data_IF_544664993179
#
_entry.id   IF_544664993179
#
_cell.length_a   1.000
_cell.length_b   1.000
_cell.length_c   1.000
_cell.angle_alpha   90.00
_cell.angle_beta   90.00
_cell.angle_gamma   90.00
#
_symmetry.space_group_name_H-M   'P 1'
#
loop_
_entity.id
_entity.type
_entity.pdbx_description
1 polymer ?
#
# COMPACT_ATOMS: atom_id res chain seq x y z
N UNK A 1 -32.52 -4.48 73.06
CA UNK A 1 -33.07 -3.08 73.35
C UNK A 1 -32.26 -1.99 72.32
N UNK A 2 -32.83 -0.89 71.35
CA UNK A 2 -32.13 -0.32 70.62
C UNK A 2 -31.93 -0.75 69.13
N UNK A 3 -31.46 0.12 67.88
CA UNK A 3 -32.63 1.02 67.46
C UNK A 3 -32.60 0.39 66.16
N UNK A 4 -33.33 1.51 65.30
CA UNK A 4 -33.22 1.85 63.78
C UNK A 4 -33.35 0.81 62.68
N UNK A 5 -35.27 0.67 62.06
CA UNK A 5 -35.33 1.70 61.09
C UNK A 5 -34.83 1.99 59.85
N UNK A 6 -35.46 1.11 58.66
CA UNK A 6 -34.92 1.40 57.04
C UNK A 6 -36.53 1.60 56.86
N UNK A 7 -36.53 2.69 56.85
CA UNK A 7 -37.69 2.82 55.45
C UNK A 7 -38.07 2.36 54.50
N UNK A 8 -39.18 1.70 53.94
CA UNK A 8 -39.59 1.38 53.39
C UNK A 8 -40.00 2.48 51.91
N UNK A 9 -39.02 2.58 51.09
CA UNK A 9 -38.74 3.78 50.10
C UNK A 9 -40.11 3.61 49.35
N UNK A 10 -40.50 5.21 49.07
CA UNK A 10 -41.63 5.56 48.05
C UNK A 10 -41.69 4.79 47.25
N UNK A 11 -42.70 4.38 46.37
CA UNK A 11 -42.73 4.40 44.73
C UNK A 11 -43.20 5.02 44.71
N UNK A 12 -42.86 6.31 43.65
CA UNK A 12 -43.45 7.39 42.87
C UNK A 12 -44.66 6.80 41.79
N UNK A 13 -45.48 7.18 42.18
CA UNK A 13 -46.47 6.66 40.93
C UNK A 13 -45.84 7.28 39.49
N UNK A 14 -45.64 6.17 38.58
CA UNK A 14 -45.73 5.72 37.31
C UNK A 14 -46.79 7.00 36.18
N UNK A 15 -46.22 8.14 36.31
CA UNK A 15 -46.96 8.81 35.73
C UNK A 15 -47.54 8.35 34.41
N UNK A 16 -48.54 8.38 34.15
CA UNK A 16 -49.40 7.76 32.82
C UNK A 16 -48.37 8.63 31.47
N UNK A 17 -48.37 7.98 30.54
CA UNK A 17 -47.92 8.75 29.62
C UNK A 17 -49.17 9.12 28.73
N UNK A 18 -49.35 10.35 28.53
CA UNK A 18 -50.46 10.92 28.11
C UNK A 18 -50.25 10.65 25.84
N UNK A 19 -51.22 9.65 26.09
CA UNK A 19 -51.45 9.47 24.48
C UNK A 19 -51.70 10.80 23.52
N UNK A 20 -50.49 10.74 22.41
CA UNK A 20 -50.92 12.09 21.53
C UNK A 20 -52.32 11.86 20.76
N UNK A 21 -53.12 12.82 20.96
CA UNK A 21 -54.66 12.95 19.79
C UNK A 21 -54.39 12.31 18.69
N UNK A 22 -54.97 11.25 18.22
CA UNK A 22 -55.23 11.37 16.41
C UNK A 22 -54.41 12.39 15.61
N UNK A 23 -53.40 11.62 14.73
CA UNK A 23 -53.50 12.70 13.88
C UNK A 23 -54.20 13.22 12.72
N UNK A 24 -54.83 14.31 12.57
CA UNK A 24 -55.64 14.85 11.24
C UNK A 24 -55.56 14.00 10.12
N UNK A 25 -56.49 13.77 9.33
CA UNK A 25 -55.65 12.78 8.14
C UNK A 25 -55.75 13.94 7.41
N UNK A 26 -54.15 13.68 7.15
CA UNK A 26 -53.65 14.72 5.51
C UNK A 26 -54.38 13.47 4.79
N UNK A 27 -55.24 14.12 3.67
CA UNK A 27 -55.68 13.38 2.25
C UNK A 27 -54.15 13.68 2.09
N UNK A 28 -53.53 12.99 1.82
CA UNK A 28 -52.09 12.85 0.72
C UNK A 28 -52.88 12.70 -0.44
N UNK A 29 -52.40 13.92 -1.35
CA UNK A 29 -52.96 13.72 -2.53
C UNK A 29 -51.98 12.25 -3.50
N UNK A 30 -53.15 11.71 -4.37
CA UNK A 30 -52.94 10.49 -4.94
C UNK A 30 -51.58 10.52 -5.85
N UNK A 31 -52.01 11.59 -6.56
CA UNK A 31 -50.32 12.07 -7.39
C UNK A 31 -48.95 12.54 -6.72
N UNK A 32 -49.08 12.79 -5.63
CA UNK A 32 -48.00 12.77 -4.39
C UNK A 32 -47.12 11.76 -4.35
N UNK A 33 -48.42 10.52 -4.29
CA UNK A 33 -47.70 9.26 -3.82
C UNK A 33 -47.47 8.32 -5.12
N UNK A 34 -48.01 8.58 -6.47
CA UNK A 34 -47.33 8.29 -7.73
C UNK A 34 -45.78 8.95 -8.06
N UNK A 35 -45.54 10.25 -7.81
CA UNK A 35 -44.43 11.10 -8.12
C UNK A 35 -43.88 10.57 -7.26
N UNK A 36 -43.95 10.33 -6.06
CA UNK A 36 -42.75 9.65 -4.70
C UNK A 36 -42.38 8.17 -5.64
N UNK A 37 -43.24 7.40 -5.67
CA UNK A 37 -43.06 5.68 -6.04
C UNK A 37 -41.93 5.80 -7.12
N UNK A 38 -42.21 6.83 -8.62
CA UNK A 38 -41.64 6.84 -9.68
C UNK A 38 -40.21 7.02 -9.82
N UNK A 39 -39.46 8.20 -8.86
CA UNK A 39 -38.85 8.37 -8.24
C UNK A 39 -37.65 7.51 -7.54
N UNK A 40 -38.17 7.02 -6.25
CA UNK A 40 -37.50 5.81 -6.61
C UNK A 40 -37.37 4.50 -7.32
N UNK A 41 -38.62 4.37 -8.17
CA UNK A 41 -38.17 3.29 -8.80
C UNK A 41 -37.26 4.04 -9.74
N UNK A 42 -36.95 5.16 -10.24
CA UNK A 42 -35.84 5.66 -10.76
C UNK A 42 -34.73 5.38 -10.87
N UNK A 43 -34.60 5.86 -9.14
CA UNK A 43 -33.14 6.17 -8.47
C UNK A 43 -33.01 4.43 -8.07
N UNK A 44 -33.35 3.71 -8.12
CA UNK A 44 -33.20 2.19 -8.30
C UNK A 44 -32.57 1.45 -9.31
N UNK A 45 -33.61 1.95 -10.63
CA UNK A 45 -33.34 1.33 -11.72
C UNK A 45 -31.87 2.05 -12.64
N UNK A 46 -31.38 3.42 -11.44
CA UNK A 46 -29.77 4.16 -12.37
C UNK A 46 -28.97 3.46 -11.40
N UNK A 47 -28.90 3.34 -10.29
CA UNK A 47 -28.04 2.52 -9.47
C UNK A 47 -27.71 1.01 -9.48
N UNK A 48 -28.67 -0.29 -10.20
CA UNK A 48 -28.31 -1.02 -10.79
C UNK A 48 -27.72 -0.74 -12.17
N UNK A 49 -27.36 -0.04 -12.86
CA UNK A 49 -26.57 0.21 -13.88
C UNK A 49 -25.33 0.67 -13.11
N UNK A 50 -24.72 0.67 -12.13
CA UNK A 50 -23.10 0.51 -11.63
C UNK A 50 -22.77 -0.32 -12.22
N UNK A 51 -22.08 -0.41 -12.98
CA UNK A 51 -21.71 -1.54 -14.32
C UNK A 51 -20.87 -2.23 -13.73
N UNK A 52 -20.74 -3.77 -13.17
CA UNK A 52 -19.66 -4.22 -13.07
C UNK A 52 -19.40 -4.72 -14.54
N UNK A 53 -18.44 -4.27 -15.32
CA UNK A 53 -18.69 -4.44 -16.88
C UNK A 53 -18.11 -5.77 -17.54
N UNK A 54 -19.41 -6.85 -17.13
CA UNK A 54 -19.44 -7.92 -17.46
C UNK A 54 -19.05 -8.71 -19.03
N UNK A 55 -18.72 -7.03 -20.17
CA UNK A 55 -18.95 -7.77 -21.33
C UNK A 55 -17.65 -7.74 -21.65
N UNK A 56 -16.94 -8.71 -22.38
CA UNK A 56 -15.57 -8.67 -22.75
C UNK A 56 -15.34 -8.03 -24.24
N UNK A 57 -16.59 -8.12 -24.76
CA UNK A 57 -16.98 -8.64 -26.45
C UNK A 57 -16.76 -6.41 -27.20
N UNK A 58 -17.57 -5.83 -25.94
CA UNK A 58 -17.21 -4.20 -26.36
C UNK A 58 -16.29 -3.37 -26.65
N UNK A 59 -14.97 -4.15 -26.22
CA UNK A 59 -14.00 -3.79 -25.92
C UNK A 59 -12.85 -3.99 -27.00
N UNK A 60 -13.26 -4.64 -28.22
CA UNK A 60 -12.26 -5.41 -28.83
C UNK A 60 -11.51 -4.59 -29.48
N UNK A 61 -11.42 -2.93 -30.00
CA UNK A 61 -10.80 -1.69 -29.94
C UNK A 61 -10.55 -1.13 -29.12
N UNK A 62 -10.62 -1.37 -27.60
CA UNK A 62 -10.18 -0.92 -26.65
C UNK A 62 -8.70 -1.68 -26.48
N UNK A 63 -7.47 -1.16 -26.86
CA UNK A 63 -6.46 -2.15 -26.37
C UNK A 63 -6.43 -1.50 -24.66
N UNK A 64 -5.48 -2.94 -24.11
CA UNK A 64 -5.49 -2.53 -22.40
C UNK A 64 -4.75 -1.61 -22.57
N UNK A 65 -4.47 -0.81 -21.05
CA UNK A 65 -4.27 0.60 -20.76
C UNK A 65 -3.02 0.25 -20.86
N UNK A 66 -1.84 1.85 -21.48
CA UNK A 66 -0.30 1.34 -21.64
C UNK A 66 0.04 0.69 -20.25
N UNK A 67 1.06 0.46 -20.10
CA UNK A 67 2.02 -0.54 -19.28
C UNK A 67 2.13 0.73 -18.18
N UNK A 68 2.62 1.81 -18.91
CA UNK A 68 3.43 2.97 -17.90
C UNK A 68 2.42 3.84 -16.85
N UNK A 69 1.05 3.76 -17.72
CA UNK A 69 0.31 4.61 -17.24
C UNK A 69 -0.83 4.00 -16.40
N UNK A 70 -0.72 2.80 -16.15
CA UNK A 70 -1.47 1.43 -15.71
C UNK A 70 -0.75 1.26 -14.19
N UNK A 71 0.44 0.61 -14.74
CA UNK A 71 1.58 0.81 -13.53
C UNK A 71 1.56 2.15 -12.70
N UNK A 72 1.82 1.51 -11.02
CA UNK A 72 1.96 2.53 -9.53
C UNK A 72 3.07 1.83 -8.80
N UNK A 73 3.15 2.54 -8.04
CA UNK A 73 3.99 2.46 -6.90
C UNK A 73 5.47 2.06 -7.43
N UNK A 74 5.93 0.82 -6.72
CA UNK A 74 7.44 0.75 -7.50
C UNK A 74 7.58 0.12 -8.62
N UNK A 75 6.35 -0.32 -9.33
CA UNK A 75 6.67 -0.90 -10.27
C UNK A 75 6.88 0.39 -11.30
N UNK A 76 6.03 1.57 -10.79
CA UNK A 76 6.07 2.72 -12.03
C UNK A 76 7.41 3.43 -12.31
N UNK A 77 8.32 3.14 -10.74
CA UNK A 77 9.27 4.25 -10.60
C UNK A 77 10.65 3.17 -11.11
N UNK A 78 10.30 1.92 -11.18
CA UNK A 78 10.98 1.21 -12.10
C UNK A 78 11.41 1.41 -13.48
N UNK A 79 9.75 1.41 -14.10
CA UNK A 79 9.82 1.34 -15.67
C UNK A 79 10.25 3.06 -15.86
N UNK A 80 10.10 4.05 -15.19
CA UNK A 80 10.20 5.33 -15.31
C UNK A 80 11.90 5.54 -15.02
N UNK A 81 12.51 4.31 -14.39
CA UNK A 81 14.15 4.94 -13.88
C UNK A 81 14.62 4.01 -15.17
N UNK A 82 14.15 3.32 -16.00
CA UNK A 82 14.85 2.12 -16.80
C UNK A 82 14.20 3.45 -17.82
N UNK A 83 13.44 3.71 -18.38
CA UNK A 83 13.32 4.92 -19.68
C UNK A 83 14.22 6.09 -19.36
N UNK A 84 14.66 6.53 -18.12
CA UNK A 84 15.88 7.34 -17.82
C UNK A 84 16.91 6.87 -18.69
N UNK A 85 17.45 5.58 -18.21
CA UNK A 85 18.46 4.80 -18.59
C UNK A 85 19.39 3.95 -17.91
N UNK A 86 18.70 4.51 -16.48
CA UNK A 86 18.92 3.46 -15.13
C UNK A 86 18.25 1.91 -15.63
N UNK A 87 19.04 1.04 -16.15
CA UNK A 87 18.65 -0.58 -16.05
C UNK A 87 18.75 -0.79 -15.11
N UNK A 88 19.42 -0.68 -13.62
CA UNK A 88 19.55 -1.47 -12.93
C UNK A 88 18.80 -0.67 -11.07
N UNK A 89 17.45 -0.30 -11.65
CA UNK A 89 17.04 0.87 -10.42
C UNK A 89 17.05 0.41 -8.68
N UNK A 90 17.04 -0.96 -8.73
CA UNK A 90 16.27 -1.67 -7.36
C UNK A 90 17.62 -3.01 -6.96
N UNK A 91 18.96 -2.79 -7.66
CA UNK A 91 20.07 -3.45 -7.66
C UNK A 91 19.55 -5.14 -7.94
N UNK A 92 18.98 -5.33 -9.08
CA UNK A 92 18.40 -6.76 -8.87
C UNK A 92 19.70 -7.98 -9.60
N UNK A 93 20.77 -7.02 -10.35
CA UNK A 93 21.78 -7.57 -11.07
C UNK A 93 23.23 -7.89 -9.79
N UNK A 94 23.56 -9.03 -10.18
CA UNK A 94 24.90 -9.67 -9.57
C UNK A 94 26.15 -8.90 -9.92
N UNK A 95 26.90 -8.45 -9.22
CA UNK A 95 27.91 -7.70 -8.74
C UNK A 95 29.16 -8.19 -9.80
N UNK A 96 29.41 -8.27 -10.97
CA UNK A 96 31.14 -8.84 -10.75
C UNK A 96 31.94 -8.35 -10.47
N UNK A 97 32.49 -8.78 -10.21
CA UNK A 97 33.91 -8.24 -9.46
C UNK A 97 35.10 -8.15 -10.43
N UNK A 98 35.46 -6.08 -10.24
CA UNK A 98 36.64 -5.70 -11.09
C UNK A 98 37.69 -6.63 -10.62
N UNK A 99 39.10 -6.02 -11.47
CA UNK A 99 40.46 -6.25 -10.84
C UNK A 99 40.85 -6.38 -9.35
N UNK A 100 40.22 -5.08 -8.77
CA UNK A 100 39.70 -5.33 -7.35
C UNK A 100 41.58 -5.08 -6.45
N UNK A 101 42.16 -4.46 -7.07
CA UNK A 101 43.38 -4.14 -6.43
C UNK A 101 43.24 -2.90 -5.59
N UNK A 102 44.51 -2.59 -4.70
CA UNK A 102 44.41 -2.16 -3.41
C UNK A 102 44.25 -0.55 -3.76
N UNK A 103 44.89 0.08 -4.79
CA UNK A 103 44.77 1.16 -5.52
C UNK A 103 43.13 1.77 -6.09
N UNK A 104 42.46 0.42 -6.64
CA UNK A 104 41.54 0.10 -7.51
C UNK A 104 40.27 -0.87 -7.25
N UNK A 105 39.51 -0.64 -5.68
CA UNK A 105 39.11 -1.55 -5.22
C UNK A 105 37.42 -1.53 -6.02
N UNK A 106 36.81 -2.49 -6.06
CA UNK A 106 35.28 -3.24 -6.62
C UNK A 106 34.24 -1.97 -5.77
N UNK A 107 34.01 -1.02 -6.58
CA UNK A 107 33.04 0.11 -5.83
C UNK A 107 31.55 -0.92 -5.69
N UNK A 108 30.80 -0.40 -4.59
CA UNK A 108 29.49 -1.07 -3.91
C UNK A 108 29.04 -0.36 -3.46
N UNK A 109 28.00 -0.05 -4.71
CA UNK A 109 26.97 1.17 -4.29
C UNK A 109 25.81 1.22 -3.23
N UNK A 110 25.69 2.04 -1.70
CA UNK A 110 25.06 2.28 -1.03
C UNK A 110 24.05 3.03 -0.66
N UNK A 111 22.96 3.45 -0.15
CA UNK A 111 22.36 4.14 0.53
C UNK A 111 22.92 4.44 1.77
N UNK A 112 23.28 4.12 2.79
CA UNK A 112 23.24 3.68 3.91
C UNK A 112 25.00 4.10 4.47
N UNK A 113 25.95 4.41 5.20
CA UNK A 113 26.74 4.13 5.49
C UNK A 113 27.29 3.15 6.18
N UNK A 114 26.66 1.49 5.50
CA UNK A 114 27.13 0.58 5.80
C UNK A 114 26.50 -0.38 5.12
N UNK A 115 27.14 -1.75 3.91
CA UNK A 115 26.35 -2.41 3.39
C UNK A 115 27.16 -4.47 3.98
N UNK A 116 26.17 -4.87 3.80
CA UNK A 116 27.28 -6.21 4.35
C UNK A 116 27.01 -6.58 2.18
N UNK A 117 28.81 -7.22 2.42
CA UNK A 117 28.95 -7.79 1.70
C UNK A 117 29.31 -9.39 1.81
N UNK A 118 28.83 -10.28 0.18
CA UNK A 118 28.88 -11.59 0.09
C UNK A 118 30.05 -11.47 -0.65
N UNK A 119 31.46 -12.14 -0.51
CA UNK A 119 32.73 -12.61 -1.61
C UNK A 119 32.31 -14.29 -1.85
N UNK A 120 31.97 -14.45 -3.04
CA UNK A 120 32.71 -15.67 -3.65
C UNK A 120 34.16 -15.91 -3.67
N UNK A 121 34.75 -16.42 -3.28
CA UNK A 121 36.29 -16.32 -3.34
C UNK A 121 36.84 -17.01 -4.65
N UNK A 122 36.13 -17.91 -5.36
CA UNK A 122 36.86 -18.80 -5.94
C UNK A 122 34.87 -18.89 -6.93
N UNK A 123 34.95 -19.44 -8.15
CA UNK A 123 33.79 -19.56 -8.96
C UNK A 123 32.86 -20.96 -8.25
N UNK A 124 33.43 -22.19 -7.80
CA UNK A 124 32.65 -22.92 -7.71
C UNK A 124 32.71 -23.47 -6.07
N UNK A 125 33.07 -22.22 -4.96
CA UNK A 125 32.94 -21.95 -3.68
C UNK A 125 31.35 -22.10 -3.28
N UNK A 126 31.38 -23.46 -2.05
CA UNK A 126 29.98 -23.15 -1.98
C UNK A 126 29.93 -22.32 -0.38
N UNK A 127 30.81 -21.80 0.17
CA UNK A 127 30.77 -21.14 0.88
C UNK A 127 31.21 -19.67 0.58
N UNK A 128 30.59 -18.56 1.28
CA UNK A 128 30.55 -17.04 1.16
C UNK A 128 31.09 -16.84 2.28
N UNK A 129 32.08 -15.72 1.71
CA UNK A 129 32.66 -15.09 2.88
C UNK A 129 31.64 -13.38 3.45
N UNK A 130 31.49 -13.08 4.09
CA UNK A 130 30.63 -11.80 4.29
C UNK A 130 31.33 -10.95 5.30
N UNK A 131 31.10 -9.35 5.03
CA UNK A 131 32.26 -8.74 5.32
C UNK A 131 31.31 -7.54 5.35
N UNK A 132 31.26 -6.82 6.72
CA UNK A 132 30.87 -5.22 6.86
C UNK A 132 31.46 -4.21 6.11
N UNK A 133 30.96 -3.84 4.73
CA UNK A 133 31.98 -2.41 4.31
C UNK A 133 31.17 -1.50 5.16
N UNK A 134 32.18 -0.59 5.43
CA UNK A 134 31.84 1.36 5.88
C UNK A 134 32.57 1.78 5.13
N UNK A 135 31.61 3.50 4.99
CA UNK A 135 31.92 4.64 4.26
C UNK A 135 33.09 5.13 4.26
N UNK A 136 34.29 5.04 3.27
CA UNK A 136 35.53 6.10 3.31
C UNK A 136 36.25 4.99 3.48
N UNK A 137 36.40 3.77 3.84
CA UNK A 137 37.47 3.03 4.70
C UNK A 137 37.22 1.79 3.12
N UNK A 138 38.22 0.94 2.22
CA UNK A 138 38.64 -0.28 1.86
C UNK A 138 38.72 -1.29 2.32
N UNK A 139 38.03 -2.22 2.09
CA UNK A 139 38.13 -3.32 3.03
C UNK A 139 38.46 -4.20 2.28
N UNK A 140 39.28 -5.62 2.08
CA UNK A 140 40.36 -7.29 1.47
C UNK A 140 39.40 -7.89 2.53
N UNK A 141 38.90 -8.55 1.17
CA UNK A 141 38.48 -10.00 1.48
C UNK A 141 39.69 -11.04 1.32
N UNK A 142 39.19 -12.27 2.01
CA UNK A 142 40.47 -13.41 2.47
C UNK A 142 40.94 -13.94 1.05
N UNK A 143 40.52 -13.48 -0.53
CA UNK A 143 40.85 -13.71 -1.65
C UNK A 143 41.69 -12.46 -1.69
N UNK A 144 41.74 -11.65 -1.27
CA UNK A 144 42.58 -10.51 -1.58
C UNK A 144 42.30 -9.35 -2.49
N UNK A 145 40.73 -9.28 -2.89
CA UNK A 145 40.30 -8.13 -3.40
C UNK A 145 39.75 -7.26 -2.29
N UNK A 146 40.00 -6.02 -2.85
CA UNK A 146 39.65 -5.28 -2.30
C UNK A 146 37.94 -4.35 -2.54
N UNK A 147 37.40 -4.02 -1.25
CA UNK A 147 35.93 -3.54 -1.67
C UNK A 147 35.77 -2.03 -1.09
N UNK A 148 35.34 -1.15 -1.71
CA UNK A 148 35.24 0.15 -1.00
C UNK A 148 33.82 0.35 -1.49
N UNK A 149 33.12 1.07 -0.32
CA UNK A 149 31.41 1.35 -0.25
C UNK A 149 31.55 2.78 -1.53
N UNK A 150 30.17 3.11 -2.15
CA UNK A 150 30.18 4.39 -2.82
C UNK A 150 29.11 4.70 -2.56
N UNK A 151 28.44 5.99 -2.62
CA UNK A 151 27.27 6.60 -2.04
C UNK A 151 26.59 6.61 -3.41
N UNK A 152 25.34 5.84 -3.37
CA UNK A 152 24.21 5.71 -4.19
C UNK A 152 23.38 6.44 -4.02
N UNK A 153 22.67 7.24 -5.12
CA UNK A 153 21.38 8.23 -4.87
C UNK A 153 20.33 7.63 -4.83
N UNK A 154 19.74 8.06 -3.95
CA UNK A 154 17.71 7.48 -3.53
C UNK A 154 17.04 8.00 -4.86
N UNK A 155 16.19 6.97 -5.42
CA UNK A 155 15.05 7.21 -6.13
C UNK A 155 14.03 7.72 -5.94
N UNK A 156 14.41 9.30 -5.13
CA UNK A 156 13.52 9.53 -4.38
C UNK A 156 13.30 11.44 -5.44
#
# INVERSE_FOLDING_TARGET
MEYISENRTNIPSLRNPQIPSRPAERKVHLSQLFAMASLIARSLVLNSRRGVQLTSVRFANKMMADPMEHATGLEKQELLSKAAGNENPFDMRVYKRVSGDQTNPTSVPSFYERRLVGCICEEDATSINWMWLEKGESKRCECGYWFQLADAKPMV
#
